data_IF_469776391807
#
_entry.id   IF_469776391807
#
_cell.length_a   1.000
_cell.length_b   1.000
_cell.length_c   1.000
_cell.angle_alpha   90.00
_cell.angle_beta   90.00
_cell.angle_gamma   90.00
#
_symmetry.space_group_name_H-M   'P 1'
#
loop_
_entity.id
_entity.type
_entity.pdbx_description
1 polymer ?
#
# COMPACT_ATOMS: atom_id res chain seq x y z
N UNK A 1 10.08 -17.15 24.04
CA UNK A 1 9.32 -16.08 23.41
C UNK A 1 8.80 -14.80 24.17
N UNK A 2 9.21 -13.62 23.81
CA UNK A 2 8.98 -12.48 25.22
C UNK A 2 7.50 -11.96 24.71
N UNK A 3 6.84 -11.74 25.82
CA UNK A 3 5.13 -11.66 25.57
C UNK A 3 5.06 -9.96 24.79
N UNK A 4 4.04 -9.75 24.16
CA UNK A 4 3.81 -8.83 22.86
C UNK A 4 4.35 -7.41 23.90
N UNK A 5 4.82 -7.13 22.79
CA UNK A 5 5.10 -5.43 23.80
C UNK A 5 4.24 -4.43 23.59
N UNK A 6 3.87 -4.82 23.18
CA UNK A 6 2.36 -3.63 22.05
C UNK A 6 1.18 -4.65 22.16
N UNK A 7 0.26 -3.32 22.82
CA UNK A 7 -0.90 -3.75 22.95
C UNK A 7 -1.78 -3.97 21.68
N UNK A 8 -3.18 -4.60 21.31
CA UNK A 8 -3.19 -5.27 20.06
C UNK A 8 -3.66 -4.07 19.45
N UNK A 9 -4.29 -3.07 20.18
CA UNK A 9 -4.69 -1.81 19.32
C UNK A 9 -3.31 -0.98 18.62
N UNK A 10 -2.15 -1.03 19.50
CA UNK A 10 -0.99 -0.54 19.25
C UNK A 10 -0.65 -1.46 17.42
N UNK A 11 -0.89 -2.61 17.90
CA UNK A 11 -0.61 -3.00 16.33
C UNK A 11 -1.50 -2.77 15.68
N UNK A 12 -2.56 -3.00 15.33
CA UNK A 12 -3.97 -2.49 14.97
C UNK A 12 -3.58 -1.30 13.93
N UNK A 13 -3.56 -0.20 14.98
CA UNK A 13 -3.18 1.30 14.69
C UNK A 13 -1.73 1.34 13.62
N UNK A 14 -0.04 0.84 14.29
CA UNK A 14 0.52 0.32 13.11
C UNK A 14 0.60 0.11 12.36
N UNK A 15 -0.10 -1.15 11.66
CA UNK A 15 -0.38 -2.23 10.93
C UNK A 15 -1.65 -0.88 9.93
N UNK A 16 -2.71 -0.41 10.14
CA UNK A 16 -3.06 0.62 9.28
C UNK A 16 -2.04 1.68 8.70
N UNK A 17 -1.19 1.98 9.74
CA UNK A 17 -0.30 3.31 9.22
C UNK A 17 0.72 2.79 7.90
N UNK A 18 1.62 1.72 8.37
CA UNK A 18 2.32 0.94 7.75
C UNK A 18 1.87 0.38 5.95
N UNK A 19 0.61 -0.28 6.22
CA UNK A 19 -0.33 -0.40 4.61
C UNK A 19 -0.65 0.82 4.36
N UNK A 20 -0.94 1.88 4.76
CA UNK A 20 -1.22 3.38 4.40
C UNK A 20 -0.03 3.82 3.12
N UNK A 21 0.97 3.67 4.43
CA UNK A 21 2.40 4.04 3.99
C UNK A 21 3.00 3.50 2.21
N UNK A 22 2.60 1.71 2.72
CA UNK A 22 2.60 0.61 1.57
C UNK A 22 2.13 1.19 -0.16
N UNK A 23 0.64 1.76 -0.04
CA UNK A 23 0.32 1.89 -1.22
C UNK A 23 0.70 3.12 -1.51
N UNK A 24 0.71 4.34 -0.94
CA UNK A 24 1.28 5.87 -1.05
C UNK A 24 2.89 5.69 -1.81
N UNK A 25 3.54 4.84 -1.01
CA UNK A 25 4.76 4.67 -1.76
C UNK A 25 4.83 3.91 -2.78
N UNK A 26 4.20 3.22 -3.11
CA UNK A 26 3.43 3.08 -4.71
C UNK A 26 3.11 3.37 -6.01
N UNK A 27 1.95 4.35 -5.23
CA UNK A 27 1.28 5.43 -5.95
C UNK A 27 2.21 6.52 -6.44
N UNK A 28 3.26 6.80 -5.73
CA UNK A 28 4.55 7.78 -5.89
C UNK A 28 4.98 7.44 -6.60
N UNK A 29 5.69 5.69 -6.28
CA UNK A 29 7.09 5.22 -7.74
C UNK A 29 6.43 5.22 -8.52
N UNK A 30 4.97 5.29 -8.95
CA UNK A 30 4.64 5.11 -10.22
C UNK A 30 4.72 6.05 -10.94
N UNK A 31 3.83 7.23 -10.65
CA UNK A 31 4.64 8.83 -10.79
C UNK A 31 6.04 8.86 -11.21
N UNK A 32 7.01 8.62 -10.13
CA UNK A 32 8.36 9.07 -10.68
C UNK A 32 8.82 7.98 -11.97
N UNK A 33 8.04 6.79 -11.47
CA UNK A 33 8.61 6.39 -13.04
C UNK A 33 8.27 6.62 -14.43
N UNK A 34 7.33 6.86 -14.45
CA UNK A 34 6.26 7.57 -15.37
C UNK A 34 6.91 8.82 -16.03
N UNK A 35 7.95 9.82 -15.27
CA UNK A 35 8.45 10.70 -15.93
C UNK A 35 10.05 9.92 -16.76
N UNK A 36 9.82 9.10 -16.77
CA UNK A 36 10.97 8.47 -17.54
C UNK A 36 10.83 8.56 -19.10
N UNK A 37 9.27 8.94 -19.70
CA UNK A 37 9.34 8.74 -21.19
C UNK A 37 8.25 10.42 -21.41
N UNK A 38 8.97 10.95 -20.37
CA UNK A 38 8.57 12.48 -21.49
C UNK A 38 6.78 12.73 -21.19
N UNK A 39 6.21 12.39 -19.94
CA UNK A 39 4.69 12.10 -20.05
C UNK A 39 4.05 13.41 -19.71
N UNK A 40 2.69 14.04 -20.49
CA UNK A 40 1.96 14.89 -19.90
C UNK A 40 1.52 14.75 -18.21
N UNK A 41 1.30 16.16 -17.80
CA UNK A 41 0.95 16.14 -16.75
C UNK A 41 -0.54 15.21 -16.16
N UNK A 42 -1.11 15.43 -17.64
CA UNK A 42 -2.56 14.13 -17.15
C UNK A 42 -1.87 13.06 -16.70
N UNK A 43 -1.25 12.25 -17.71
CA UNK A 43 -0.10 10.90 -17.61
C UNK A 43 0.08 10.85 -16.27
N UNK A 44 0.69 11.65 -16.00
CA UNK A 44 1.86 11.66 -14.07
C UNK A 44 0.46 11.56 -12.98
N UNK A 45 -0.59 12.20 -13.26
CA UNK A 45 -1.96 11.85 -12.42
C UNK A 45 -2.19 10.84 -12.87
N UNK A 46 -2.16 9.88 -13.94
CA UNK A 46 -2.95 8.62 -14.13
C UNK A 46 -2.12 7.88 -13.45
N UNK A 47 -0.57 7.79 -14.02
CA UNK A 47 0.44 6.55 -13.00
C UNK A 47 0.27 6.71 -11.44
N UNK A 48 0.20 7.88 -10.66
CA UNK A 48 0.04 7.66 -9.93
C UNK A 48 -1.17 7.27 -9.09
N UNK A 49 -2.62 7.67 -9.72
CA UNK A 49 -3.84 6.77 -9.85
C UNK A 49 -3.57 5.40 -9.56
N UNK A 50 -3.35 5.27 -10.66
CA UNK A 50 -3.18 3.41 -10.77
C UNK A 50 -2.17 2.88 -10.36
N UNK A 51 -1.04 3.60 -9.78
CA UNK A 51 -0.45 3.11 -8.80
C UNK A 51 -0.92 2.54 -7.30
N UNK A 52 -1.85 4.02 -7.18
CA UNK A 52 -2.34 3.35 -5.37
C UNK A 52 -3.80 2.86 -5.37
N UNK A 53 -4.21 2.38 -6.84
CA UNK A 53 -5.31 1.45 -7.32
C UNK A 53 -4.54 0.45 -6.91
N UNK A 54 -3.43 0.04 -7.61
CA UNK A 54 -2.87 -1.11 -7.52
C UNK A 54 -2.16 -1.45 -5.86
N UNK A 55 -1.38 -0.41 -5.61
CA UNK A 55 -1.09 -0.90 -3.57
C UNK A 55 -2.12 -1.09 -3.21
N UNK A 56 -3.67 -0.37 -3.50
CA UNK A 56 -5.04 -0.62 -2.50
C UNK A 56 -4.96 -2.14 -2.29
N UNK A 57 -5.44 -2.31 -4.08
CA UNK A 57 -5.66 -3.96 -4.19
C UNK A 57 -4.69 -4.96 -3.85
N UNK A 58 -3.68 -4.83 -3.79
CA UNK A 58 -2.75 -5.67 -3.31
C UNK A 58 -2.80 -5.78 -1.87
N UNK A 59 -2.87 -4.80 -1.05
CA UNK A 59 -3.23 -5.09 0.66
C UNK A 59 -4.34 -5.41 0.84
N UNK A 60 -5.72 -4.95 0.21
CA UNK A 60 -6.99 -5.69 -0.08
C UNK A 60 -6.63 -6.94 0.07
N UNK A 61 -6.62 -7.39 -0.90
CA UNK A 61 -5.93 -9.02 -1.28
C UNK A 61 -5.17 -9.83 -0.65
N UNK A 62 -4.51 -9.10 -0.21
CA UNK A 62 -3.38 -9.57 0.88
C UNK A 62 -3.93 -10.26 2.44
N UNK A 63 -4.66 -9.01 2.94
CA UNK A 63 -5.44 -8.94 3.86
C UNK A 63 -6.84 -9.74 4.21
N UNK A 64 -7.31 -10.26 2.69
CA UNK A 64 -8.36 -11.30 2.13
C UNK A 64 -7.28 -12.71 2.40
N UNK A 65 -6.33 -12.74 1.85
CA UNK A 65 -5.72 -14.36 1.69
C UNK A 65 -5.29 -14.26 3.30
N UNK A 66 -4.53 -13.63 3.41
CA UNK A 66 -4.57 -14.03 5.35
C UNK A 66 -5.83 -14.62 6.30
N UNK A 67 -6.44 -13.79 5.78
CA UNK A 67 -8.11 -14.09 6.97
C UNK A 67 -8.66 -15.39 6.66
N UNK A 68 -8.22 -16.15 5.03
CA UNK A 68 -8.58 -17.54 4.26
C UNK A 68 -7.83 -18.28 5.35
N UNK A 69 -6.93 -18.61 5.33
CA UNK A 69 -5.70 -19.30 5.74
C UNK A 69 -5.65 -19.67 7.13
N UNK A 70 -6.64 -19.11 8.38
CA UNK A 70 -6.55 -19.18 9.55
C UNK A 70 -7.67 -19.69 10.02
N UNK A 71 -8.77 -20.04 9.07
CA UNK A 71 -10.22 -21.00 9.10
C UNK A 71 -9.54 -22.36 8.86
#
# INVERSE_FOLDING_TARGET
MVGPTMSDEERISANARLRIGFVVLVGISAGLVSLQVDPTPLQVAGSVAAGLLVGWLLVRWLVRSYRKSNL
#
